data_IF_519814407586
#
_entry.id   IF_519814407586
#
_cell.length_a   1.000
_cell.length_b   1.000
_cell.length_c   1.000
_cell.angle_alpha   90.00
_cell.angle_beta   90.00
_cell.angle_gamma   90.00
#
_symmetry.space_group_name_H-M   'P 1'
#
loop_
_entity.id
_entity.type
_entity.pdbx_description
1 polymer ?
#
# COMPACT_ATOMS: atom_id res chain seq x y z
N UNK A 1 -38.69 -1.52 45.11
CA UNK A 1 -38.38 -0.29 44.77
C UNK A 1 -36.25 -0.63 45.11
N UNK A 2 -36.23 -1.25 44.07
CA UNK A 2 -34.73 -1.32 44.15
C UNK A 2 -34.05 -1.85 42.59
N UNK A 3 -34.89 -2.31 41.56
CA UNK A 3 -35.11 -1.90 40.00
C UNK A 3 -34.57 -0.87 39.22
N UNK A 4 -35.11 0.43 40.36
CA UNK A 4 -35.56 1.62 39.50
C UNK A 4 -33.98 2.47 39.52
N UNK A 5 -33.03 2.07 40.71
CA UNK A 5 -31.82 2.77 41.10
C UNK A 5 -30.74 2.01 40.07
N UNK A 6 -30.55 1.13 39.92
CA UNK A 6 -29.71 0.40 39.05
C UNK A 6 -30.22 1.37 37.44
N UNK A 7 -31.22 1.55 37.18
CA UNK A 7 -31.37 2.19 35.35
C UNK A 7 -30.98 4.11 36.25
N UNK A 8 -30.71 4.43 36.96
CA UNK A 8 -29.86 5.29 37.48
C UNK A 8 -28.69 6.24 37.72
N UNK A 9 -27.90 4.77 38.36
CA UNK A 9 -26.65 5.09 38.46
C UNK A 9 -25.93 4.63 37.25
N UNK A 10 -25.85 4.82 36.37
CA UNK A 10 -25.13 5.36 35.14
C UNK A 10 -24.97 6.62 35.26
N UNK A 11 -24.30 7.04 36.91
CA UNK A 11 -23.62 8.03 36.86
C UNK A 11 -22.58 7.90 35.27
N UNK A 12 -22.24 8.66 34.61
CA UNK A 12 -21.78 8.42 33.71
C UNK A 12 -20.14 9.35 33.83
N UNK A 13 -19.85 8.83 34.18
CA UNK A 13 -18.02 8.80 35.15
C UNK A 13 -17.73 9.55 33.98
N UNK A 14 -17.52 10.80 34.01
CA UNK A 14 -16.94 11.48 32.54
C UNK A 14 -14.96 10.71 32.50
N UNK A 15 -14.89 10.41 32.87
CA UNK A 15 -13.78 9.28 32.93
C UNK A 15 -13.69 8.35 32.39
N UNK A 16 -14.86 7.43 32.30
CA UNK A 16 -15.29 6.45 31.52
C UNK A 16 -15.56 6.91 29.80
N UNK A 17 -16.01 8.08 29.93
CA UNK A 17 -16.34 8.58 28.21
C UNK A 17 -14.84 8.81 27.80
N UNK A 18 -13.51 9.61 28.45
CA UNK A 18 -12.89 9.68 28.26
C UNK A 18 -11.75 8.32 27.91
N UNK A 19 -12.27 7.62 28.77
CA UNK A 19 -11.32 5.89 28.22
C UNK A 19 -11.66 5.33 27.16
N UNK A 20 -12.80 5.53 26.92
CA UNK A 20 -13.70 4.67 25.99
C UNK A 20 -13.26 5.30 24.93
N UNK A 21 -13.38 6.51 24.66
CA UNK A 21 -12.88 7.85 23.22
C UNK A 21 -11.58 7.29 22.93
N UNK A 22 -10.61 7.74 24.27
CA UNK A 22 -8.91 7.19 24.33
C UNK A 22 -8.41 6.11 23.78
N UNK A 23 -9.54 4.85 23.99
CA UNK A 23 -9.38 3.48 23.51
C UNK A 23 -9.61 2.97 22.23
N UNK A 24 -10.82 3.64 21.36
CA UNK A 24 -11.67 4.37 20.24
C UNK A 24 -9.88 4.68 19.34
N UNK A 25 -9.46 5.66 19.53
CA UNK A 25 -8.56 6.49 18.99
C UNK A 25 -7.38 5.36 18.94
N UNK A 26 -7.04 4.55 19.64
CA UNK A 26 -5.68 4.04 20.07
C UNK A 26 -5.94 2.72 18.86
N UNK A 27 -7.23 2.25 18.94
CA UNK A 27 -7.50 1.10 17.98
C UNK A 27 -7.87 1.08 16.50
N UNK A 28 -8.40 2.36 16.14
CA UNK A 28 -8.39 3.21 14.80
C UNK A 28 -6.68 3.66 14.30
N UNK A 29 -6.09 3.78 15.18
CA UNK A 29 -5.02 4.30 14.74
C UNK A 29 -3.92 3.58 14.45
N UNK A 30 -4.16 2.36 15.79
CA UNK A 30 -3.30 0.91 14.82
C UNK A 30 -3.93 -0.06 13.74
N UNK A 31 -5.17 0.59 13.94
CA UNK A 31 -5.40 -0.59 12.76
C UNK A 31 -5.16 0.20 11.10
N UNK A 32 -5.45 1.17 11.08
CA UNK A 32 -5.32 2.33 9.99
C UNK A 32 -3.13 2.35 9.45
N UNK A 33 -2.65 2.76 10.53
CA UNK A 33 -1.50 3.14 10.43
C UNK A 33 -0.89 1.40 9.71
N UNK A 34 -1.12 0.76 10.98
CA UNK A 34 -0.23 -0.70 10.27
C UNK A 34 -0.18 -0.89 9.32
N UNK A 35 -1.73 -1.17 8.14
CA UNK A 35 -1.78 -1.32 6.90
C UNK A 35 -1.31 -0.34 5.99
N UNK A 36 -1.50 0.65 6.33
CA UNK A 36 -0.58 1.49 5.29
C UNK A 36 0.93 1.64 5.45
N UNK A 37 1.33 1.44 6.65
CA UNK A 37 3.13 1.52 6.43
C UNK A 37 3.49 -0.03 5.62
N UNK A 38 2.71 -1.31 5.98
CA UNK A 38 2.68 -2.48 5.26
C UNK A 38 2.36 -2.00 3.56
N UNK A 39 1.96 -1.06 3.10
CA UNK A 39 1.16 -0.92 1.93
C UNK A 39 2.52 -0.08 1.67
N UNK A 40 3.22 1.24 2.18
CA UNK A 40 4.19 1.64 1.70
C UNK A 40 5.72 1.09 1.84
N UNK A 41 5.58 0.15 2.75
CA UNK A 41 7.09 -0.76 2.44
C UNK A 41 7.08 -1.37 1.75
N UNK A 42 5.77 -2.18 1.18
CA UNK A 42 5.81 -2.90 0.20
C UNK A 42 6.06 -2.41 -1.04
N UNK A 43 5.44 -1.25 -1.62
CA UNK A 43 5.64 -0.07 -2.71
C UNK A 43 7.04 0.65 -2.90
N UNK A 44 7.50 0.20 -1.55
CA UNK A 44 8.94 0.79 -1.29
C UNK A 44 10.21 -0.73 -1.91
N UNK A 45 10.15 -1.67 -1.67
CA UNK A 45 10.37 -2.90 -1.87
C UNK A 45 10.08 -3.20 -3.43
N UNK A 46 8.82 -2.60 -4.13
CA UNK A 46 8.30 -3.36 -5.34
C UNK A 46 9.53 -2.31 -6.19
N UNK A 47 9.81 -0.72 -5.62
CA UNK A 47 10.68 0.04 -6.73
C UNK A 47 11.97 -0.62 -6.39
N UNK A 48 12.57 -0.80 -5.55
CA UNK A 48 14.01 -1.75 -5.28
C UNK A 48 14.38 -2.53 -5.90
N UNK A 49 12.77 -3.65 -6.03
CA UNK A 49 13.17 -5.21 -6.70
C UNK A 49 12.67 -4.69 -8.63
N UNK A 50 12.68 -3.44 -8.99
CA UNK A 50 12.90 -3.48 -10.26
C UNK A 50 14.31 -3.18 -10.47
N UNK A 51 14.43 -4.34 -11.44
CA UNK A 51 15.94 -4.62 -12.00
C UNK A 51 15.96 -4.55 -13.64
N UNK A 52 17.25 -4.07 -14.42
CA UNK A 52 17.45 -4.26 -15.96
C UNK A 52 17.08 -5.92 -15.80
N UNK A 53 15.83 -5.27 -17.22
CA UNK A 53 15.34 -6.85 -17.89
C UNK A 53 14.11 -7.36 -17.50
N UNK A 54 13.29 -6.44 -16.25
CA UNK A 54 12.03 -7.29 -15.83
C UNK A 54 11.14 -6.52 -16.95
N UNK A 55 9.96 -7.66 -16.59
CA UNK A 55 8.56 -6.88 -17.18
C UNK A 55 7.86 -6.06 -16.28
N UNK A 56 7.45 -5.09 -16.66
CA UNK A 56 6.83 -3.96 -16.29
C UNK A 56 5.39 -3.76 -17.08
N UNK A 57 4.22 -3.25 -16.10
CA UNK A 57 3.46 -2.59 -16.96
C UNK A 57 2.88 -0.88 -15.98
N UNK A 58 2.99 0.02 -16.99
CA UNK A 58 2.28 0.62 -16.96
C UNK A 58 1.43 1.11 -16.04
N UNK A 59 0.41 2.36 -15.47
CA UNK A 59 -0.84 2.92 -15.10
C UNK A 59 -1.17 2.60 -16.24
N UNK A 60 -1.19 3.45 -17.12
CA UNK A 60 -1.76 2.83 -18.50
C UNK A 60 -1.90 2.05 -19.13
N UNK A 61 -1.40 0.87 -18.44
CA UNK A 61 -1.25 -0.60 -19.53
C UNK A 61 -0.57 -0.69 -20.40
N UNK A 62 0.32 -0.17 -20.32
CA UNK A 62 1.51 -0.33 -21.35
C UNK A 62 2.76 -1.33 -20.99
N UNK A 63 2.58 -2.66 -21.49
CA UNK A 63 3.77 -3.56 -21.26
C UNK A 63 4.63 -3.12 -21.76
N UNK A 64 5.74 -3.58 -20.93
CA UNK A 64 7.05 -2.99 -21.75
C UNK A 64 8.48 -3.87 -20.72
N UNK A 65 9.44 -3.67 -21.17
CA UNK A 65 10.81 -4.58 -20.76
C UNK A 65 12.03 -2.69 -20.10
N UNK A 66 12.12 -3.58 -18.94
CA UNK A 66 12.88 -2.59 -18.31
C UNK A 66 14.29 -2.39 -19.19
N UNK A 67 14.84 -1.80 -19.69
CA UNK A 67 16.36 -1.41 -20.24
C UNK A 67 17.45 -0.75 -19.49
N UNK A 68 17.11 0.75 -18.76
CA UNK A 68 17.48 1.19 -17.73
C UNK A 68 17.19 1.51 -16.39
N UNK A 69 17.01 1.77 -15.13
CA UNK A 69 17.17 1.82 -14.02
C UNK A 69 17.75 3.43 -13.33
N UNK A 70 17.00 4.38 -13.35
CA UNK A 70 17.47 5.28 -12.74
C UNK A 70 17.36 5.64 -11.12
N UNK A 71 17.64 6.55 -10.16
CA UNK A 71 17.02 6.99 -9.13
C UNK A 71 15.49 7.08 -8.93
N UNK A 72 14.63 7.91 -9.87
CA UNK A 72 13.14 8.27 -9.62
C UNK A 72 12.87 7.86 -11.12
N UNK A 73 13.75 7.60 -12.56
CA UNK A 73 12.82 7.66 -13.33
C UNK A 73 13.76 5.84 -13.70
N UNK A 74 13.03 5.31 -14.50
CA UNK A 74 13.06 3.81 -15.24
C UNK A 74 12.79 4.21 -17.27
N UNK A 75 14.03 3.53 -17.71
CA UNK A 75 13.83 3.49 -19.60
C UNK A 75 13.08 2.14 -19.54
N UNK A 76 11.93 2.26 -20.22
CA UNK A 76 11.07 0.97 -20.86
C UNK A 76 11.47 1.03 -21.92
N UNK A 77 11.78 -0.43 -22.50
CA UNK A 77 11.40 -0.69 -23.97
C UNK A 77 9.92 -1.07 -24.56
N UNK A 78 9.07 -0.84 -25.38
CA UNK A 78 7.56 -1.34 -25.69
C UNK A 78 7.28 -1.86 -26.82
N UNK A 79 8.61 -1.57 -27.68
CA UNK A 79 8.13 -2.29 -28.85
C UNK A 79 9.90 -2.04 -29.59
N UNK A 80 10.33 -2.82 -30.83
CA UNK A 80 11.27 -3.00 -31.05
C UNK A 80 11.87 -1.21 -31.95
N UNK A 81 12.84 -0.57 -30.83
CA UNK A 81 13.36 0.75 -31.62
C UNK A 81 12.39 1.61 -30.55
N UNK A 82 11.55 1.47 -29.54
CA UNK A 82 10.50 2.16 -29.40
C UNK A 82 11.20 2.31 -27.77
N UNK A 83 11.69 3.56 -27.32
CA UNK A 83 12.27 3.95 -25.78
C UNK A 83 11.96 4.91 -25.11
N UNK A 84 10.90 4.49 -24.02
CA UNK A 84 10.27 5.70 -22.96
C UNK A 84 10.54 5.70 -21.60
N UNK A 85 10.71 6.83 -21.21
CA UNK A 85 11.26 7.62 -19.76
C UNK A 85 10.30 7.07 -19.23
N UNK A 86 10.16 6.56 -18.15
CA UNK A 86 8.52 6.73 -17.14
C UNK A 86 9.31 7.10 -16.19
N UNK A 87 8.67 7.78 -14.97
CA UNK A 87 8.54 7.69 -13.58
C UNK A 87 8.51 6.59 -12.42
N UNK A 88 9.25 6.05 -12.11
CA UNK A 88 8.93 4.70 -10.77
C UNK A 88 7.56 4.90 -10.48
N UNK A 89 7.19 6.16 -9.97
CA UNK A 89 6.01 6.30 -9.71
C UNK A 89 4.49 5.88 -10.66
N UNK A 90 4.92 5.57 -11.95
CA UNK A 90 3.93 5.48 -12.71
C UNK A 90 3.86 3.84 -13.07
N UNK A 91 4.98 3.37 -12.77
CA UNK A 91 4.71 1.73 -12.88
C UNK A 91 3.52 1.22 -11.81
N UNK A 92 2.54 0.51 -12.27
CA UNK A 92 1.80 -0.63 -11.92
C UNK A 92 2.25 -1.43 -11.10
N UNK A 93 2.46 -1.13 -9.62
CA UNK A 93 3.14 -2.31 -8.62
C UNK A 93 2.50 -4.04 -9.07
N UNK A 94 0.55 -3.67 -8.95
CA UNK A 94 0.04 -5.14 -8.71
C UNK A 94 0.10 -6.18 -10.35
N UNK A 95 0.00 -5.05 -11.58
CA UNK A 95 0.34 -5.78 -12.45
C UNK A 95 1.95 -6.10 -12.86
N UNK A 96 2.17 -5.47 -12.40
CA UNK A 96 4.27 -5.73 -12.80
C UNK A 96 4.11 -7.04 -11.99
N UNK A 97 3.96 -7.18 -10.41
CA UNK A 97 4.09 -8.30 -9.75
C UNK A 97 3.08 -9.29 -10.63
N UNK A 98 2.58 -9.68 -10.95
CA UNK A 98 1.79 -10.29 -11.51
C UNK A 98 2.82 -11.12 -12.81
N UNK A 99 2.80 -10.33 -13.22
CA UNK A 99 4.16 -11.10 -14.73
C UNK A 99 5.11 -11.85 -13.99
N UNK A 100 6.04 -11.16 -13.30
CA UNK A 100 7.08 -11.68 -12.48
C UNK A 100 7.20 -13.07 -12.17
N UNK A 101 5.64 -12.97 -11.37
CA UNK A 101 5.56 -14.56 -10.66
C UNK A 101 5.25 -15.98 -11.30
N UNK A 102 4.56 -15.18 -12.43
CA UNK A 102 3.90 -15.83 -13.74
C UNK A 102 5.39 -16.46 -14.09
N UNK A 103 6.38 -15.54 -14.50
CA UNK A 103 7.60 -15.87 -14.92
C UNK A 103 8.84 -16.67 -14.14
N UNK A 104 8.61 -16.92 -12.84
CA UNK A 104 9.30 -18.02 -12.29
C UNK A 104 8.42 -19.39 -11.99
N UNK A 105 7.04 -19.48 -12.74
CA UNK A 105 6.79 -20.82 -12.23
C UNK A 105 6.87 -21.32 -13.83
N UNK A 106 7.66 -21.44 -14.71
CA UNK A 106 7.55 -21.37 -15.92
C UNK A 106 8.98 -22.56 -16.30
#
# INVERSE_FOLDING_TARGET
>A
MSTLSILLQTEQNPTSFWIMMGALMVVFYFFMIRPQQKKAKDAKKFRESIQKGAKVVTIGGIHGKVVEVSDKTVLLEVDSNVKLRFEKSALAMDSSMQLNETTAKG
#
